data_IF_578502459138
#
_entry.id   IF_578502459138
#
_cell.length_a   1.000
_cell.length_b   1.000
_cell.length_c   1.000
_cell.angle_alpha   90.00
_cell.angle_beta   90.00
_cell.angle_gamma   90.00
#
_symmetry.space_group_name_H-M   'P 1'
#
loop_
_entity.id
_entity.type
_entity.pdbx_description
1 polymer ?
#
# COMPACT_ATOMS: atom_id res chain seq x y z
N UNK A 1 6.13 -19.70 10.95
CA UNK A 1 6.99 -18.61 11.82
C UNK A 1 7.31 -17.69 10.21
N UNK A 2 6.62 -17.47 9.53
CA UNK A 2 7.52 -16.58 8.63
C UNK A 2 6.50 -14.92 8.57
N UNK A 3 7.04 -14.92 9.92
CA UNK A 3 6.10 -13.21 9.86
C UNK A 3 7.29 -12.19 9.30
N UNK A 4 7.60 -11.22 10.58
CA UNK A 4 8.71 -9.97 10.72
C UNK A 4 9.43 -10.23 9.90
N UNK A 5 10.26 -11.85 9.89
CA UNK A 5 11.56 -12.25 9.16
C UNK A 5 11.46 -12.37 7.87
N UNK A 6 10.58 -12.42 7.03
CA UNK A 6 10.31 -12.35 5.63
C UNK A 6 10.06 -11.13 5.24
N UNK A 7 9.79 -10.34 5.90
CA UNK A 7 10.45 -8.55 6.19
C UNK A 7 11.18 -7.86 5.90
N UNK A 8 12.27 -8.75 7.18
CA UNK A 8 13.84 -8.33 7.01
C UNK A 8 14.19 -8.66 5.68
N UNK A 9 14.18 -10.09 5.34
CA UNK A 9 14.75 -10.59 4.22
C UNK A 9 14.55 -9.93 3.14
N UNK A 10 13.17 -9.29 2.95
CA UNK A 10 12.95 -8.63 1.53
C UNK A 10 13.16 -7.25 1.68
N UNK A 11 13.09 -6.46 2.49
CA UNK A 11 12.98 -5.25 2.53
C UNK A 11 14.01 -4.47 3.91
N UNK A 12 15.05 -6.02 4.07
CA UNK A 12 16.15 -4.89 5.16
C UNK A 12 15.73 -4.85 6.38
N UNK A 13 14.40 -4.13 6.82
CA UNK A 13 13.34 -3.95 7.95
C UNK A 13 12.52 -4.54 8.53
N UNK A 14 12.28 -4.72 10.15
CA UNK A 14 11.51 -4.39 10.74
C UNK A 14 10.24 -3.88 10.03
N UNK A 15 9.03 -4.62 9.49
CA UNK A 15 7.66 -3.80 9.53
C UNK A 15 6.84 -3.08 10.66
N UNK A 16 7.06 -1.66 10.79
CA UNK A 16 6.39 -0.98 11.79
C UNK A 16 4.60 -1.31 11.83
N UNK A 17 4.56 -1.75 12.87
CA UNK A 17 3.27 -2.09 13.10
C UNK A 17 2.46 -0.64 13.56
N UNK A 18 3.18 0.56 13.81
CA UNK A 18 2.53 1.82 14.24
C UNK A 18 1.19 2.22 13.57
N UNK A 19 1.57 2.35 12.57
CA UNK A 19 -0.04 2.87 11.51
C UNK A 19 -1.65 1.94 11.93
N UNK A 20 -0.75 0.76 12.49
CA UNK A 20 -2.50 -0.18 12.48
C UNK A 20 -2.88 0.54 14.59
N UNK A 21 -2.42 0.68 15.16
CA UNK A 21 -1.88 1.27 16.60
C UNK A 21 -2.67 2.27 16.30
N UNK A 22 -2.44 3.52 15.24
CA UNK A 22 -2.99 4.92 15.46
C UNK A 22 -4.24 4.62 14.08
N UNK A 23 -4.34 3.51 13.72
CA UNK A 23 -5.49 3.62 13.02
C UNK A 23 -6.82 3.23 14.19
N UNK A 24 -6.21 2.76 14.80
CA UNK A 24 -7.08 1.58 16.64
C UNK A 24 -7.55 2.90 17.09
N UNK A 25 -6.49 3.60 17.23
CA UNK A 25 -7.08 4.72 18.21
C UNK A 25 -8.03 6.02 17.83
N UNK A 26 -7.20 6.11 16.44
CA UNK A 26 -8.65 6.95 15.56
C UNK A 26 -9.88 6.33 15.75
N UNK A 27 -10.40 5.00 15.48
CA UNK A 27 -11.52 4.41 15.26
C UNK A 27 -11.65 4.54 16.73
N UNK A 28 -11.42 4.12 18.30
CA UNK A 28 -11.86 4.53 19.21
C UNK A 28 -12.08 5.97 19.60
N UNK A 29 -11.24 6.70 19.09
CA UNK A 29 -11.66 8.42 19.25
C UNK A 29 -12.74 8.70 18.92
N UNK A 30 -13.34 8.78 17.44
CA UNK A 30 -14.37 9.30 16.77
C UNK A 30 -15.79 8.46 16.58
N UNK A 31 -15.61 7.10 17.72
CA UNK A 31 -16.79 6.20 17.86
C UNK A 31 -17.65 6.87 18.78
N UNK A 32 -17.25 8.07 19.63
CA UNK A 32 -18.78 8.97 20.23
C UNK A 32 -18.88 10.02 19.57
N UNK A 33 -18.66 10.38 17.77
CA UNK A 33 -18.88 11.62 17.60
C UNK A 33 -20.10 11.21 16.75
N UNK A 34 -20.99 12.28 16.76
CA UNK A 34 -22.17 11.97 15.60
C UNK A 34 -21.61 11.80 14.35
N UNK A 35 -23.03 11.41 13.72
CA UNK A 35 -22.91 10.36 12.33
C UNK A 35 -22.42 11.33 11.30
N UNK A 36 -23.21 12.49 11.17
CA UNK A 36 -22.13 13.25 10.01
C UNK A 36 -20.90 13.51 10.60
N UNK A 37 -20.38 14.04 11.59
CA UNK A 37 -18.71 14.52 12.06
C UNK A 37 -17.93 12.86 11.56
N UNK A 38 -18.31 11.96 12.20
CA UNK A 38 -17.71 11.32 12.09
C UNK A 38 -17.61 10.50 10.49
N UNK A 39 -18.43 10.44 9.68
CA UNK A 39 -18.24 10.49 8.30
C UNK A 39 -17.18 11.11 7.56
N UNK A 40 -17.48 12.58 7.79
CA UNK A 40 -16.26 13.71 7.36
C UNK A 40 -14.94 13.24 7.73
N UNK A 41 -14.68 12.86 8.96
CA UNK A 41 -13.76 12.40 9.66
C UNK A 41 -12.58 10.99 9.06
N UNK A 42 -13.87 10.09 8.98
CA UNK A 42 -13.45 8.76 8.05
C UNK A 42 -12.96 9.38 6.86
N UNK A 43 -13.47 9.98 6.18
CA UNK A 43 -13.17 10.69 4.50
C UNK A 43 -11.75 11.11 4.84
N UNK A 44 -11.64 12.23 5.65
CA UNK A 44 -10.33 12.76 5.55
C UNK A 44 -9.32 11.84 6.08
N UNK A 45 -9.26 11.11 7.15
CA UNK A 45 -8.16 10.13 7.59
C UNK A 45 -7.84 9.33 6.29
N UNK A 46 -8.85 8.66 5.42
CA UNK A 46 -8.32 8.00 4.05
C UNK A 46 -8.02 8.76 3.21
N UNK A 47 -8.39 9.92 3.02
CA UNK A 47 -7.61 11.10 2.29
C UNK A 47 -6.25 11.05 2.45
N UNK A 48 -5.55 11.75 3.66
CA UNK A 48 -4.25 11.88 4.05
C UNK A 48 -3.81 10.73 4.18
N UNK A 49 -4.16 9.17 4.75
CA UNK A 49 -3.46 8.32 4.16
C UNK A 49 -2.76 8.10 3.29
N UNK A 50 -3.95 8.05 1.86
CA UNK A 50 -3.58 7.87 0.61
C UNK A 50 -3.01 9.07 -0.13
N UNK A 51 -2.99 10.47 0.62
CA UNK A 51 -1.64 10.94 0.21
C UNK A 51 -0.51 11.01 0.43
N UNK A 52 -0.03 10.25 1.96
CA UNK A 52 1.02 9.91 2.49
C UNK A 52 1.54 9.00 2.06
N UNK A 53 1.31 8.06 1.17
CA UNK A 53 1.23 6.62 0.42
C UNK A 53 1.29 6.61 -0.93
N UNK A 54 0.57 7.58 -1.76
CA UNK A 54 0.65 7.65 -2.95
C UNK A 54 0.64 9.52 -3.60
N UNK A 55 1.28 10.30 -2.91
CA UNK A 55 1.59 11.95 -2.98
C UNK A 55 2.41 12.29 -3.83
N UNK A 56 2.56 13.29 -4.65
CA UNK A 56 3.32 13.77 -5.10
C UNK A 56 4.91 13.51 -4.56
N UNK A 57 6.22 12.82 -5.55
CA UNK A 57 7.16 12.24 -4.76
C UNK A 57 7.78 11.25 -4.26
N UNK A 58 6.62 9.95 -3.67
CA UNK A 58 6.28 9.05 -3.72
C UNK A 58 6.90 7.84 -4.71
N UNK A 59 7.47 6.81 -4.02
CA UNK A 59 7.63 5.98 -5.14
C UNK A 59 6.64 5.32 -5.74
N UNK A 60 6.19 5.37 -7.40
CA UNK A 60 5.55 4.69 -7.83
C UNK A 60 6.07 3.47 -8.53
N UNK A 61 5.28 2.27 -8.74
CA UNK A 61 5.59 0.96 -9.70
C UNK A 61 6.07 1.62 -10.63
N UNK A 62 5.47 2.80 -11.51
CA UNK A 62 6.07 3.13 -12.86
C UNK A 62 7.14 3.78 -13.23
N UNK A 63 7.66 4.07 -11.89
CA UNK A 63 9.42 4.39 -11.42
C UNK A 63 10.90 3.23 -11.75
N UNK A 64 9.90 2.03 -11.40
CA UNK A 64 10.62 0.58 -11.59
C UNK A 64 10.21 -0.34 -13.50
N UNK A 65 8.91 0.31 -13.39
CA UNK A 65 7.89 -0.89 -14.40
C UNK A 65 7.63 0.07 -15.39
N UNK A 66 7.97 0.39 -16.56
CA UNK A 66 6.37 1.70 -17.32
C UNK A 66 6.30 0.44 -18.09
N UNK A 67 5.04 1.51 -18.01
CA UNK A 67 3.91 0.68 -19.02
C UNK A 67 4.03 0.62 -20.39
N UNK A 68 3.57 -0.91 -21.25
CA UNK A 68 3.89 -0.97 -22.69
C UNK A 68 2.54 -0.22 -23.00
N UNK A 69 3.46 0.24 -24.53
CA UNK A 69 2.39 1.47 -25.11
C UNK A 69 1.79 0.06 -26.32
N UNK A 70 2.48 -1.09 -26.48
CA UNK A 70 2.12 -1.97 -27.95
C UNK A 70 2.03 -3.29 -26.80
N UNK A 71 1.22 -4.32 -27.71
CA UNK A 71 1.36 -5.72 -27.00
C UNK A 71 2.11 -6.90 -27.62
N UNK A 72 2.47 -7.09 -26.46
CA UNK A 72 4.06 -8.45 -26.82
C UNK A 72 3.01 -9.60 -28.10
N UNK A 73 3.97 -9.54 -28.97
CA UNK A 73 3.74 -10.25 -29.39
C UNK A 73 3.63 -11.91 -29.77
N UNK A 74 2.82 -12.71 -30.49
CA UNK A 74 2.85 -13.91 -29.83
C UNK A 74 3.94 -14.90 -30.09
N UNK A 75 4.37 -15.54 -28.93
CA UNK A 75 5.66 -16.16 -28.73
C UNK A 75 6.88 -15.58 -28.60
N UNK A 76 7.14 -14.20 -28.20
CA UNK A 76 7.86 -13.53 -28.39
C UNK A 76 8.97 -14.20 -26.67
N UNK A 77 7.77 -13.79 -26.03
CA UNK A 77 8.26 -14.58 -24.57
C UNK A 77 7.49 -15.65 -23.82
N UNK A 78 8.34 -16.15 -22.86
CA UNK A 78 8.19 -17.82 -22.13
C UNK A 78 7.65 -18.94 -23.03
N UNK A 79 8.78 -18.87 -24.17
CA UNK A 79 8.74 -20.19 -24.79
C UNK A 79 9.92 -21.09 -24.59
N UNK A 80 10.55 -21.08 -23.32
CA UNK A 80 10.84 -22.23 -22.75
C UNK A 80 10.37 -23.23 -22.29
N UNK A 81 10.55 -24.64 -22.53
CA UNK A 81 9.47 -25.37 -21.73
C UNK A 81 10.57 -25.61 -20.49
N UNK A 82 9.53 -25.35 -18.91
CA UNK A 82 9.78 -25.50 -17.91
C UNK A 82 10.20 -27.27 -17.79
N UNK A 83 11.44 -28.02 -17.54
CA UNK A 83 12.06 -28.98 -16.84
C UNK A 83 11.40 -29.46 -16.06
#
# INVERSE_FOLDING_TARGET
MGGQWNAIYRYGEMRSCTEHWDDFWFCMRIKSYGKEMRENLIRAHHRNKNHEKYGPGKPNSEDVWQGREEKVEPGSVFNERIE
#
